data_IF_581271766551
#
_entry.id   IF_581271766551
#
_cell.length_a   1.000
_cell.length_b   1.000
_cell.length_c   1.000
_cell.angle_alpha   90.00
_cell.angle_beta   90.00
_cell.angle_gamma   90.00
#
_symmetry.space_group_name_H-M   'P 1'
#
loop_
_entity.id
_entity.type
_entity.pdbx_description
1 polymer ?
#
# COMPACT_ATOMS: atom_id res chain seq x y z
N UNK A 1 1.06 17.66 7.61
CA UNK A 1 1.78 17.02 7.65
C UNK A 1 2.17 16.12 5.94
N UNK A 2 1.14 15.63 5.56
CA UNK A 2 0.91 15.09 4.10
C UNK A 2 1.55 15.95 2.74
N UNK A 3 1.60 17.51 2.74
CA UNK A 3 2.17 18.57 2.03
C UNK A 3 3.58 18.22 2.06
N UNK A 4 4.12 18.62 3.37
CA UNK A 4 5.58 18.22 3.73
C UNK A 4 5.99 16.97 3.45
N UNK A 5 5.41 15.46 3.52
CA UNK A 5 5.95 14.49 2.79
C UNK A 5 5.79 14.40 1.16
N UNK A 6 5.09 14.92 0.61
CA UNK A 6 4.65 14.98 -0.65
C UNK A 6 5.62 15.72 -1.42
N UNK A 7 5.68 16.98 -0.94
CA UNK A 7 7.30 18.37 -1.09
C UNK A 7 8.92 17.41 -0.62
N UNK A 8 8.89 16.62 0.16
CA UNK A 8 10.68 16.24 1.19
C UNK A 8 10.39 14.97 0.71
N UNK A 9 9.79 14.18 0.66
CA UNK A 9 10.30 12.40 0.82
C UNK A 9 9.40 11.79 -0.52
N UNK A 10 8.56 12.39 -1.33
CA UNK A 10 8.13 11.76 -2.47
C UNK A 10 9.31 11.69 -3.47
N UNK A 11 9.56 10.17 -3.88
CA UNK A 11 10.31 9.95 -5.03
C UNK A 11 9.22 8.79 -5.87
N UNK A 12 10.10 9.22 -7.43
CA UNK A 12 9.08 8.25 -7.87
C UNK A 12 9.29 6.54 -8.09
N UNK A 13 10.44 6.21 -6.57
CA UNK A 13 10.68 4.63 -6.29
C UNK A 13 9.92 4.56 -4.87
N UNK A 14 9.59 5.52 -4.35
CA UNK A 14 8.58 5.39 -3.03
C UNK A 14 8.84 6.37 -2.51
N UNK A 15 8.14 6.72 -1.25
CA UNK A 15 8.73 7.69 -0.04
C UNK A 15 9.60 6.91 0.99
N UNK A 16 10.56 8.50 0.93
CA UNK A 16 11.62 7.76 1.86
C UNK A 16 11.47 8.07 3.37
N UNK A 17 12.21 7.15 3.98
CA UNK A 17 11.90 7.77 5.81
C UNK A 17 12.07 8.80 6.42
N UNK A 18 13.45 9.73 5.54
CA UNK A 18 13.40 11.08 5.86
C UNK A 18 14.72 11.80 4.76
N UNK A 19 14.19 12.56 4.69
CA UNK A 19 15.19 13.55 4.02
C UNK A 19 15.80 15.07 4.68
N UNK A 20 16.63 15.85 4.32
CA UNK A 20 18.12 14.87 3.78
C UNK A 20 18.82 13.97 4.16
N UNK A 21 19.26 13.02 3.70
CA UNK A 21 20.40 11.98 3.87
C UNK A 21 21.45 12.40 4.89
N UNK A 22 21.75 12.09 6.38
CA UNK A 22 22.72 12.46 6.78
C UNK A 22 24.18 12.25 5.91
N UNK A 23 25.62 12.64 5.92
CA UNK A 23 26.88 13.19 5.02
C UNK A 23 27.74 13.10 6.11
N UNK A 24 27.59 13.36 7.12
CA UNK A 24 28.93 13.23 8.44
C UNK A 24 27.75 12.67 9.25
N UNK A 25 29.32 12.30 10.63
CA UNK A 25 28.43 11.60 11.78
C UNK A 25 28.14 12.95 12.51
N UNK A 26 26.75 12.78 13.38
CA UNK A 26 26.16 13.45 14.35
C UNK A 26 25.92 12.57 15.73
N UNK A 27 26.78 13.10 16.64
CA UNK A 27 26.73 12.02 17.52
C UNK A 27 25.86 12.48 18.81
N UNK A 28 25.37 13.27 18.79
CA UNK A 28 23.85 13.80 19.19
C UNK A 28 22.81 12.63 18.37
N UNK A 29 22.94 12.05 17.42
CA UNK A 29 21.96 11.45 17.08
C UNK A 29 22.16 10.02 16.77
N UNK A 30 23.46 9.30 16.74
CA UNK A 30 24.28 8.22 16.73
C UNK A 30 24.48 7.73 14.99
N UNK A 31 24.78 6.46 15.55
CA UNK A 31 25.13 5.44 14.19
C UNK A 31 24.52 5.87 12.93
N UNK A 32 23.20 5.81 12.82
CA UNK A 32 22.55 5.86 11.66
C UNK A 32 22.79 6.89 10.83
N UNK A 33 23.54 8.67 11.35
CA UNK A 33 24.13 9.04 10.36
C UNK A 33 25.65 8.97 9.50
N UNK A 34 25.47 7.60 10.42
CA UNK A 34 27.59 7.11 9.41
C UNK A 34 26.79 6.18 8.08
N UNK A 35 25.60 5.83 7.93
CA UNK A 35 25.73 5.56 6.72
C UNK A 35 25.70 5.82 5.88
N UNK A 36 26.37 5.04 4.76
CA UNK A 36 26.23 5.82 3.39
C UNK A 36 25.01 6.57 2.40
N UNK A 37 24.72 7.74 2.08
CA UNK A 37 23.89 8.27 1.82
C UNK A 37 22.90 7.70 1.11
N UNK A 38 21.70 7.65 1.47
CA UNK A 38 20.17 6.98 0.83
C UNK A 38 20.27 4.85 0.82
N UNK A 39 21.23 5.11 1.70
CA UNK A 39 21.26 3.49 2.26
C UNK A 39 20.72 3.25 3.51
N UNK A 40 19.91 1.92 3.32
CA UNK A 40 18.88 1.44 4.42
C UNK A 40 18.21 2.73 5.45
N UNK A 41 18.73 2.65 6.92
CA UNK A 41 17.89 3.77 7.64
C UNK A 41 18.34 5.41 7.38
N UNK A 42 19.60 5.74 6.25
CA UNK A 42 20.03 6.93 6.10
C UNK A 42 19.37 7.30 4.87
N UNK A 43 18.03 7.90 5.11
CA UNK A 43 17.25 8.05 4.11
C UNK A 43 17.16 7.32 2.59
N UNK A 44 16.59 6.14 3.03
CA UNK A 44 16.20 5.40 1.79
C UNK A 44 15.19 5.32 1.79
N UNK A 45 14.57 4.93 0.45
CA UNK A 45 12.82 4.28 0.24
C UNK A 45 12.79 3.06 0.70
N UNK A 46 12.80 3.58 2.49
CA UNK A 46 12.98 1.99 3.15
C UNK A 46 11.58 1.40 2.97
N UNK A 47 11.03 0.45 3.02
CA UNK A 47 10.16 0.14 2.12
C UNK A 47 9.10 0.16 3.31
N UNK A 48 9.71 -0.57 4.42
CA UNK A 48 8.53 -1.20 5.85
C UNK A 48 8.45 0.41 6.45
N UNK A 49 8.78 1.26 6.48
CA UNK A 49 8.15 2.64 6.86
C UNK A 49 7.67 3.23 5.54
N UNK A 50 7.53 3.23 4.08
CA UNK A 50 6.48 3.32 3.50
C UNK A 50 5.15 2.71 3.60
N UNK A 51 5.56 1.00 4.25
CA UNK A 51 4.20 0.48 4.18
C UNK A 51 3.11 1.09 5.41
N UNK A 52 4.10 1.58 6.72
CA UNK A 52 3.52 2.34 7.61
C UNK A 52 2.94 3.60 6.90
N UNK A 53 2.74 3.85 6.29
CA UNK A 53 2.86 5.54 5.58
C UNK A 53 1.54 5.01 4.65
N UNK A 54 1.52 4.30 3.70
CA UNK A 54 0.27 3.73 3.00
C UNK A 54 -0.83 2.84 4.15
N UNK A 55 -0.59 2.51 5.03
CA UNK A 55 -1.56 1.86 6.01
C UNK A 55 -2.44 3.06 6.64
N UNK A 56 -1.29 4.50 6.97
CA UNK A 56 -2.00 5.40 7.72
C UNK A 56 -2.74 5.74 6.54
N UNK A 57 -2.77 6.26 5.28
CA UNK A 57 -3.15 6.56 4.18
C UNK A 57 -4.84 5.94 4.10
N UNK A 58 -4.56 4.49 3.98
CA UNK A 58 -5.84 3.89 4.13
C UNK A 58 -6.66 4.21 5.47
N UNK A 59 -6.03 4.41 6.37
CA UNK A 59 -6.84 4.52 7.90
C UNK A 59 -7.30 6.04 7.37
N UNK A 60 -7.05 6.93 7.17
CA UNK A 60 -7.83 8.10 7.17
C UNK A 60 -9.01 7.95 6.28
N UNK A 61 -9.41 6.94 4.87
CA UNK A 61 -10.61 6.69 4.24
C UNK A 61 -10.57 7.75 2.94
N UNK A 62 -10.43 8.93 3.57
CA UNK A 62 -9.71 9.87 1.96
C UNK A 62 -8.84 10.04 1.28
N UNK A 63 -7.79 8.92 1.42
CA UNK A 63 -6.63 9.29 0.04
C UNK A 63 -6.43 7.75 -0.67
N UNK A 64 -7.24 7.42 -0.95
CA UNK A 64 -7.13 5.96 -1.88
C UNK A 64 -6.31 5.90 -3.20
N UNK A 65 -6.11 7.06 -3.74
CA UNK A 65 -5.32 7.34 -4.50
C UNK A 65 -3.65 7.47 -4.33
N UNK A 66 -3.09 8.16 -2.99
CA UNK A 66 -1.86 8.40 -2.38
C UNK A 66 -1.72 7.21 -2.49
N UNK A 67 -2.51 6.66 -1.69
CA UNK A 67 -1.79 4.76 -0.78
C UNK A 67 -1.64 4.06 -1.81
N UNK A 68 -2.58 3.92 -3.00
CA UNK A 68 -2.65 3.34 -4.20
C UNK A 68 -0.94 3.28 -4.92
N UNK A 69 -0.74 4.63 -5.39
CA UNK A 69 0.28 5.28 -5.93
C UNK A 69 1.65 4.94 -5.06
N UNK A 70 1.75 4.90 -3.64
CA UNK A 70 2.78 4.66 -2.78
C UNK A 70 2.88 2.96 -2.85
N UNK A 71 1.45 2.45 -3.04
CA UNK A 71 1.64 0.79 -2.60
C UNK A 71 2.24 0.24 -4.03
N UNK A 72 1.76 0.97 -5.23
CA UNK A 72 2.39 0.14 -6.69
C UNK A 72 3.64 0.86 -6.63
N UNK A 73 4.11 1.80 -6.19
CA UNK A 73 5.78 2.08 -6.13
C UNK A 73 6.55 1.26 -5.64
N UNK A 74 6.34 0.70 -5.04
CA UNK A 74 7.37 -0.84 -4.31
C UNK A 74 7.51 -1.57 -5.10
N UNK A 75 6.78 -1.65 -6.54
CA UNK A 75 6.66 -3.11 -7.40
C UNK A 75 7.49 -2.32 -8.94
N UNK A 76 8.73 -2.77 -9.18
CA UNK A 76 9.56 -2.66 -10.16
C UNK A 76 8.93 -2.43 -11.29
N UNK A 77 8.84 -1.21 -12.22
CA UNK A 77 8.22 -1.53 -13.88
C UNK A 77 6.81 -0.49 -13.87
N UNK A 78 6.31 -0.33 -14.76
CA UNK A 78 6.55 -1.49 -15.94
C UNK A 78 7.66 -1.06 -17.10
N UNK A 79 8.15 0.47 -16.94
CA UNK A 79 9.25 1.01 -18.04
C UNK A 79 10.44 0.49 -17.69
N UNK A 80 11.18 -0.57 -19.05
CA UNK A 80 12.42 -0.30 -19.02
C UNK A 80 13.56 0.30 -17.90
N UNK A 81 13.23 1.34 -18.36
CA UNK A 81 14.32 2.46 -17.28
C UNK A 81 13.66 2.09 -15.68
N UNK A 82 12.96 1.98 -15.44
CA UNK A 82 12.72 1.66 -13.82
C UNK A 82 12.96 0.02 -13.41
N UNK A 83 13.25 -0.68 -14.50
CA UNK A 83 13.92 -1.95 -14.13
C UNK A 83 14.96 -1.93 -14.34
N UNK A 84 15.88 -1.48 -14.87
CA UNK A 84 17.65 -1.28 -15.03
C UNK A 84 17.71 -0.31 -13.87
N UNK A 85 17.24 0.78 -13.59
CA UNK A 85 17.50 1.51 -12.58
C UNK A 85 17.68 1.09 -11.34
N UNK A 86 16.20 0.14 -10.78
CA UNK A 86 15.99 -0.66 -9.49
C UNK A 86 17.21 -2.03 -9.82
N UNK A 87 17.21 -2.44 -10.83
CA UNK A 87 18.32 -3.68 -11.04
C UNK A 87 17.72 -4.87 -10.23
N UNK A 88 16.21 -4.79 -10.34
CA UNK A 88 16.06 -5.91 -9.44
C UNK A 88 14.64 -6.75 -10.61
N UNK A 89 14.55 -8.31 -9.86
CA UNK A 89 13.22 -9.04 -11.28
C UNK A 89 11.66 -8.27 -9.81
N UNK A 90 10.69 -8.39 -10.44
CA UNK A 90 9.66 -7.66 -10.02
C UNK A 90 8.93 -9.37 -8.88
N UNK A 91 9.67 -10.10 -8.17
CA UNK A 91 9.10 -10.79 -7.32
C UNK A 91 8.91 -10.83 -6.21
N UNK A 92 9.68 -9.90 -5.54
CA UNK A 92 9.70 -9.81 -4.45
C UNK A 92 10.23 -8.03 -4.47
N UNK A 93 9.46 -7.40 -2.62
CA UNK A 93 9.68 -6.52 -2.42
C UNK A 93 10.82 -6.31 -1.73
N UNK A 94 11.84 -5.13 -1.91
CA UNK A 94 13.27 -5.42 -1.03
C UNK A 94 12.68 -4.68 0.09
N UNK A 95 14.00 -4.68 0.93
CA UNK A 95 13.72 -3.96 2.33
C UNK A 95 13.80 -2.69 1.79
N UNK A 96 14.87 -2.07 1.37
CA UNK A 96 14.75 -0.48 0.25
C UNK A 96 14.89 -0.85 -0.71
N UNK A 97 14.86 0.61 -1.25
CA UNK A 97 15.59 1.19 -2.97
C UNK A 97 15.72 2.41 -2.37
N UNK A 98 16.93 2.46 -2.92
CA UNK A 98 18.50 3.55 -2.47
C UNK A 98 17.75 4.82 -2.49
N UNK A 99 17.79 5.54 -1.26
CA UNK A 99 16.96 7.06 -1.61
C UNK A 99 18.34 7.92 -1.62
N UNK A 100 17.68 9.44 -1.47
CA UNK A 100 19.31 10.46 -1.51
C UNK A 100 18.48 10.70 -2.84
N UNK A 101 17.34 10.85 -3.45
CA UNK A 101 16.86 11.23 -4.50
C UNK A 101 17.23 12.42 -5.22
N UNK A 102 17.53 13.45 -4.35
CA UNK A 102 18.15 14.63 -4.88
C UNK A 102 19.28 15.12 -4.88
N UNK A 103 20.06 14.28 -3.85
CA UNK A 103 21.62 14.67 -3.72
C UNK A 103 22.47 13.70 -4.06
N UNK A 104 22.02 12.58 -4.82
CA UNK A 104 22.71 11.24 -5.36
C UNK A 104 21.74 10.86 -7.01
N UNK A 105 20.97 11.23 -7.44
CA UNK A 105 20.00 10.82 -8.37
C UNK A 105 20.64 9.74 -9.26
N UNK A 106 21.77 9.44 -9.77
CA UNK A 106 22.12 7.99 -10.06
C UNK A 106 21.99 7.11 -9.63
N UNK A 107 22.02 7.40 -8.25
CA UNK A 107 21.57 6.03 -7.65
C UNK A 107 20.42 5.31 -6.84
N UNK A 108 19.79 6.13 -6.80
CA UNK A 108 18.63 6.53 -6.42
C UNK A 108 17.62 5.32 -7.03
N UNK A 109 16.75 4.97 -5.81
CA UNK A 109 15.82 3.51 -6.31
C UNK A 109 16.33 2.06 -6.84
N UNK A 110 17.56 2.09 -6.58
CA UNK A 110 18.34 1.07 -6.69
C UNK A 110 17.94 -0.11 -5.75
N UNK A 111 17.68 -1.33 -6.28
CA UNK A 111 17.15 -2.08 -4.73
C UNK A 111 18.45 -2.70 -3.84
N UNK A 112 18.11 -2.74 -3.05
CA UNK A 112 19.21 -3.50 -1.77
C UNK A 112 19.04 -5.02 -2.02
N UNK A 113 18.31 -6.11 -2.96
CA UNK A 113 18.40 -7.53 -3.51
C UNK A 113 17.92 -7.87 -1.82
N UNK A 114 17.53 -7.45 -0.78
CA UNK A 114 17.15 -8.42 0.47
C UNK A 114 15.94 -8.44 0.41
N UNK A 115 14.98 -9.95 0.53
CA UNK A 115 14.01 -9.70 0.75
C UNK A 115 13.79 -9.95 1.67
N UNK A 116 14.59 -10.20 3.01
CA UNK A 116 14.19 -10.29 3.99
C UNK A 116 13.33 -8.94 4.88
N UNK A 117 12.09 -9.07 4.92
CA UNK A 117 11.93 -7.47 5.22
C UNK A 117 10.66 -7.51 5.81
N UNK A 118 10.24 -6.67 7.21
CA UNK A 118 8.66 -6.95 7.58
C UNK A 118 7.51 -5.83 6.70
N UNK A 119 8.21 -5.43 5.65
CA UNK A 119 7.44 -4.52 4.81
C UNK A 119 6.36 -5.45 4.19
N UNK A 120 7.01 -6.37 4.16
CA UNK A 120 5.36 -6.95 2.47
C UNK A 120 4.24 -7.83 3.97
N UNK A 121 4.22 -8.30 5.12
CA UNK A 121 2.98 -8.55 6.15
C UNK A 121 2.18 -7.49 6.26
N UNK A 122 2.62 -6.13 6.19
CA UNK A 122 2.13 -5.13 5.98
C UNK A 122 1.40 -4.63 4.34
N UNK A 123 2.52 -4.83 4.00
CA UNK A 123 1.72 -4.21 2.17
C UNK A 123 0.66 -5.89 2.19
N UNK A 124 0.90 -6.69 2.57
CA UNK A 124 -0.27 -7.79 2.24
C UNK A 124 -1.38 -7.23 2.94
N UNK A 125 -1.24 -6.51 4.32
CA UNK A 125 -2.70 -6.03 5.38
C UNK A 125 -3.20 -5.00 4.49
N UNK A 126 -2.24 -3.73 3.92
CA UNK A 126 -2.76 -2.60 2.91
C UNK A 126 -3.77 -3.02 1.98
N UNK A 127 -3.22 -4.00 1.21
CA UNK A 127 -4.15 -4.89 0.15
C UNK A 127 -5.31 -5.25 0.22
N UNK A 128 -5.07 -6.53 1.34
CA UNK A 128 -6.20 -7.30 1.88
C UNK A 128 -7.79 -5.93 2.74
N UNK A 129 -7.38 -5.30 3.81
CA UNK A 129 -7.91 -4.77 4.79
C UNK A 129 -7.90 -3.13 4.07
N UNK A 130 -7.10 -2.77 3.24
CA UNK A 130 -7.06 -1.23 2.81
C UNK A 130 -7.68 -0.98 1.60
N UNK A 131 -7.30 -1.72 0.77
CA UNK A 131 -7.34 -1.49 -0.58
C UNK A 131 -8.82 -1.76 -0.59
N UNK A 132 -8.31 -3.75 -1.03
CA UNK A 132 -10.00 -4.00 -1.36
C UNK A 132 -10.93 -4.09 0.22
N UNK A 133 -10.30 -3.70 1.11
CA UNK A 133 -11.19 -3.22 2.50
C UNK A 133 -11.94 -4.38 3.06
N UNK A 134 -11.66 -5.22 2.38
CA UNK A 134 -11.58 -6.86 3.24
C UNK A 134 -11.85 -7.20 4.50
N UNK A 135 -12.27 -6.35 5.51
CA UNK A 135 -11.39 -6.69 7.19
C UNK A 135 -12.46 -7.14 8.16
N UNK A 136 -11.83 -8.11 8.83
CA UNK A 136 -12.36 -9.06 9.80
C UNK A 136 -12.59 -8.48 11.06
N UNK A 137 -13.78 -8.69 11.57
CA UNK A 137 -13.68 -7.91 13.18
C UNK A 137 -14.04 -9.23 13.77
N UNK A 138 -14.99 -9.62 15.12
CA UNK A 138 -15.79 -10.36 15.82
C UNK A 138 -17.08 -10.70 15.08
N UNK A 139 -17.76 -10.06 14.85
CA UNK A 139 -18.87 -10.16 14.42
C UNK A 139 -19.11 -10.90 12.69
N UNK A 140 -17.77 -10.54 12.10
CA UNK A 140 -17.91 -10.54 10.67
C UNK A 140 -17.14 -9.80 9.33
N UNK A 141 -17.38 -9.97 8.13
CA UNK A 141 -16.30 -9.01 7.29
C UNK A 141 -16.80 -8.03 6.98
N UNK A 142 -16.16 -6.84 7.14
CA UNK A 142 -16.40 -5.44 6.39
C UNK A 142 -16.07 -5.31 4.84
N UNK A 143 -17.09 -4.63 4.40
CA UNK A 143 -16.81 -4.26 3.07
C UNK A 143 -16.56 -3.04 2.81
N UNK A 144 -15.79 -1.81 2.71
CA UNK A 144 -14.99 -1.17 2.52
C UNK A 144 -14.09 -0.58 1.42
N UNK A 145 -14.02 -1.05 0.19
CA UNK A 145 -12.95 -0.70 -0.49
C UNK A 145 -12.65 0.91 -0.75
N UNK A 146 -11.44 0.84 -0.81
CA UNK A 146 -10.83 2.25 -1.40
C UNK A 146 -10.03 2.20 -2.31
N UNK A 147 -10.99 2.10 -3.87
CA UNK A 147 -10.80 1.94 -5.02
C UNK A 147 -9.86 3.22 -5.16
N UNK A 148 -8.81 3.24 -6.27
CA UNK A 148 -7.98 4.20 -6.95
C UNK A 148 -8.91 4.92 -8.00
N UNK A 149 -9.03 6.44 -8.28
CA UNK A 149 -9.82 7.17 -9.22
C UNK A 149 -9.60 6.40 -10.68
N UNK A 150 -8.42 6.00 -10.98
CA UNK A 150 -7.94 4.64 -12.05
C UNK A 150 -8.54 3.45 -12.21
N UNK A 151 -9.61 3.19 -11.48
CA UNK A 151 -10.37 1.71 -11.45
C UNK A 151 -11.76 2.02 -11.79
N UNK A 152 -11.98 1.49 -12.73
CA UNK A 152 -13.64 1.05 -12.90
C UNK A 152 -13.95 0.31 -12.26
N UNK A 153 -13.40 -0.27 -11.90
CA UNK A 153 -13.77 -2.21 -11.01
C UNK A 153 -12.60 -2.71 -10.82
N UNK A 154 -12.99 -3.63 -9.68
CA UNK A 154 -12.23 -4.38 -8.90
C UNK A 154 -13.17 -6.02 -8.61
N UNK A 155 -12.51 -7.15 -9.01
CA UNK A 155 -12.45 -7.99 -8.08
C UNK A 155 -11.82 -8.82 -7.40
N UNK A 156 -12.11 -9.82 -5.93
CA UNK A 156 -11.60 -9.74 -5.17
C UNK A 156 -12.52 -11.48 -4.82
N UNK A 157 -11.10 -11.99 -4.77
CA UNK A 157 -11.65 -13.60 -3.94
C UNK A 157 -11.04 -13.79 -2.49
N UNK A 158 -11.77 -13.71 -1.59
CA UNK A 158 -11.14 -13.63 -0.50
C UNK A 158 -12.22 -14.57 0.76
N UNK A 159 -11.19 -15.52 1.01
CA UNK A 159 -11.30 -16.83 1.81
C UNK A 159 -11.22 -15.89 3.48
N UNK A 160 -12.25 -16.40 4.42
CA UNK A 160 -12.58 -15.27 5.74
C UNK A 160 -13.41 -16.61 6.43
N UNK A 161 -12.47 -16.82 8.21
CA UNK A 161 -13.30 -17.81 8.44
C UNK A 161 -13.81 -19.03 8.01
N UNK A 162 -12.75 -19.62 6.92
CA UNK A 162 -13.70 -20.77 5.98
C UNK A 162 -14.64 -20.34 5.04
N UNK A 163 -15.18 -19.33 4.89
CA UNK A 163 -15.95 -19.25 4.13
C UNK A 163 -15.16 -18.33 2.53
N UNK A 164 -15.83 -18.48 0.95
CA UNK A 164 -15.15 -17.89 0.24
C UNK A 164 -15.98 -16.67 -0.49
N UNK A 165 -15.76 -15.73 0.13
CA UNK A 165 -16.08 -14.19 -0.35
C UNK A 165 -15.57 -13.91 -1.84
N UNK A 166 -16.56 -14.06 -2.87
CA UNK A 166 -16.32 -13.38 -4.14
C UNK A 166 -16.81 -12.02 -4.38
N UNK A 167 -15.92 -10.73 -4.21
CA UNK A 167 -16.59 -9.37 -4.28
C UNK A 167 -15.96 -8.88 -5.20
N UNK A 168 -17.29 -8.01 -5.90
CA UNK A 168 -16.99 -7.42 -7.52
C UNK A 168 -17.14 -5.99 -7.33
N UNK A 169 -16.45 -5.02 -7.27
CA UNK A 169 -16.52 -3.58 -6.55
C UNK A 169 -16.78 -2.70 -8.11
N UNK A 170 -17.30 -1.77 -8.20
CA UNK A 170 -17.78 -0.84 -9.45
C UNK A 170 -18.07 0.34 -9.21
N UNK A 171 -17.46 1.24 -9.97
CA UNK A 171 -18.17 2.41 -9.97
C UNK A 171 -19.43 2.83 -10.44
N UNK A 172 -20.71 3.33 -9.71
CA UNK A 172 -21.78 3.89 -10.05
C UNK A 172 -22.38 5.10 -9.55
N UNK A 173 -23.72 5.51 -10.30
CA UNK A 173 -24.34 6.42 -9.73
C UNK A 173 -24.93 6.36 -8.26
N UNK A 174 -24.15 6.54 -7.12
CA UNK A 174 -24.98 6.54 -5.56
C UNK A 174 -23.64 7.64 -4.52
N UNK A 175 -24.35 7.62 -3.57
CA UNK A 175 -24.12 8.99 -3.04
C UNK A 175 -23.20 8.21 -1.62
N UNK A 176 -23.55 7.38 -1.56
CA UNK A 176 -22.34 6.66 -0.41
C UNK A 176 -22.26 5.22 -0.95
N UNK A 177 -21.16 4.60 -1.10
CA UNK A 177 -21.02 2.99 -0.55
C UNK A 177 -22.48 2.28 -0.38
N UNK A 178 -22.50 1.84 -1.66
CA UNK A 178 -23.64 0.21 -1.25
C UNK A 178 -23.23 -1.14 -1.15
N UNK A 179 -23.45 -1.97 -0.38
CA UNK A 179 -23.04 -3.04 -0.60
C UNK A 179 -23.97 -4.56 -0.24
N UNK A 180 -24.66 -5.20 -1.62
CA UNK A 180 -25.43 -6.33 -1.50
C UNK A 180 -24.85 -7.62 -1.14
N UNK A 181 -25.45 -8.39 -0.69
CA UNK A 181 -25.81 -9.88 -0.83
C UNK A 181 -26.63 -10.44 -1.58
N UNK A 182 -26.37 -11.09 -2.71
CA UNK A 182 -27.90 -11.61 -3.29
C UNK A 182 -28.56 -10.13 -3.90
N UNK A 183 -29.83 -10.17 -3.29
CA UNK A 183 -30.93 -8.89 -3.61
C UNK A 183 -30.86 -7.80 -2.21
N UNK A 184 -30.45 -8.64 -1.55
CA UNK A 184 -30.26 -8.02 0.39
C UNK A 184 -28.99 -6.75 0.05
N UNK A 185 -29.49 -5.79 -0.22
CA UNK A 185 -28.83 -4.12 0.22
C UNK A 185 -28.30 -4.60 1.92
N UNK A 186 -27.35 -4.27 2.41
CA UNK A 186 -27.00 -4.40 3.52
C UNK A 186 -26.98 -2.60 4.54
N UNK A 187 -27.95 -2.78 5.50
CA UNK A 187 -27.58 -1.74 6.17
C UNK A 187 -26.74 -1.03 6.59
N UNK A 188 -25.43 -1.89 6.70
CA UNK A 188 -24.16 -1.49 7.02
C UNK A 188 -22.96 -2.22 5.90
N UNK A 189 -22.31 -1.87 5.72
CA UNK A 189 -21.62 -2.32 4.83
C UNK A 189 -20.51 -3.61 5.42
N UNK A 190 -21.12 -4.72 6.23
CA UNK A 190 -20.79 -5.98 6.98
C UNK A 190 -21.46 -6.83 6.41
N UNK A 191 -20.68 -8.28 6.48
CA UNK A 191 -21.47 -9.52 6.14
C UNK A 191 -21.14 -9.93 7.43
N UNK A 192 -22.50 -10.35 8.31
CA UNK A 192 -22.48 -11.30 9.53
C UNK A 192 -22.83 -12.57 9.37
N UNK A 193 -23.81 -13.42 8.54
CA UNK A 193 -24.14 -14.26 8.55
C UNK A 193 -23.76 -15.01 7.21
N UNK A 194 -22.81 -15.92 8.04
CA UNK A 194 -22.50 -17.11 6.43
C UNK A 194 -21.25 -18.14 7.24
N UNK A 195 -21.43 -19.33 6.49
CA UNK A 195 -20.97 -20.15 7.30
C UNK A 195 -19.35 -20.96 6.75
N UNK A 196 -18.40 -21.58 7.49
CA UNK A 196 -17.50 -22.18 6.54
C UNK A 196 -17.78 -23.20 5.30
N UNK A 197 -16.96 -23.22 4.36
CA UNK A 197 -17.40 -23.73 3.26
C UNK A 197 -18.45 -23.00 2.05
N UNK A 198 -19.34 -22.23 3.10
CA UNK A 198 -19.84 -21.01 1.93
C UNK A 198 -19.24 -20.49 0.96
N UNK A 199 -19.86 -20.21 0.26
CA UNK A 199 -19.51 -18.93 -1.51
C UNK A 199 -20.26 -18.10 -1.24
N UNK A 200 -20.08 -16.49 -0.59
CA UNK A 200 -20.88 -15.32 -0.44
C UNK A 200 -20.05 -14.79 -1.42
N UNK A 201 -21.30 -14.17 -2.56
CA UNK A 201 -21.31 -13.23 -3.64
C UNK A 201 -21.78 -11.91 -3.07
N UNK A 202 -20.72 -10.67 -3.05
CA UNK A 202 -20.84 -9.94 -2.39
C UNK A 202 -20.90 -8.64 -3.95
N UNK A 203 -21.45 -7.59 -3.84
CA UNK A 203 -21.32 -6.84 -5.12
C UNK A 203 -21.50 -5.28 -4.99
N UNK A 204 -20.35 -4.37 -5.03
CA UNK A 204 -20.36 -3.35 -4.46
C UNK A 204 -20.42 -2.47 -5.20
N UNK A 205 -21.07 -0.81 -5.32
CA UNK A 205 -20.96 -0.07 -5.82
C UNK A 205 -20.91 1.36 -5.21
N UNK A 206 -19.40 1.70 -5.44
CA UNK A 206 -18.56 3.15 -4.29
C UNK A 206 -19.14 3.96 -5.76
N UNK A 207 -19.24 5.34 -4.70
CA UNK A 207 -19.43 6.93 -5.71
C UNK A 207 -18.47 6.84 -7.14
N UNK A 208 -19.11 7.43 -7.89
CA UNK A 208 -18.20 7.79 -9.10
C UNK A 208 -16.60 8.54 -8.53
#
# INVERSE_FOLDING_TARGET
>A
MIPQIDQQLNTPYGVLMFAPPFTKMREDIGRVTQKAIGSAENGAVYNHAGAFYIWSLYKLGNQPDRAYTHLRQMIPGPSEADYFQRGQLPVYIPNYYRGGWREFPRTAGRSSQLFNTGTVSWVYRCVIEGLCGLRGDDDGLWVRPQLPSTWDRMRVTRVFRGATFVVEVRRGDVDTVVVKVGDLILHEPKVTDFRAGETVKVEVVVPQ
#
